data_IF_007041873007
#
_entry.id   IF_007041873007
#
_cell.length_a   1.000
_cell.length_b   1.000
_cell.length_c   1.000
_cell.angle_alpha   90.00
_cell.angle_beta   90.00
_cell.angle_gamma   90.00
#
_symmetry.space_group_name_H-M   'P 1'
#
loop_
_entity.id
_entity.type
_entity.pdbx_description
1 polymer ?
#
# COMPACT_ATOMS: atom_id res chain seq x y z
N UNK A 1 -8.63 -8.48 -1.62
CA UNK A 1 -7.77 -7.83 -2.23
C UNK A 1 -6.67 -9.22 -2.29
N UNK A 2 -6.50 -10.47 -1.69
CA UNK A 2 -5.43 -11.44 -1.46
C UNK A 2 -4.46 -11.50 -3.24
N UNK A 3 -5.34 -12.00 -4.46
CA UNK A 3 -5.06 -12.39 -5.25
C UNK A 3 -3.92 -10.95 -5.75
N UNK A 4 -4.16 -9.56 -5.75
CA UNK A 4 -3.47 -8.69 -6.53
C UNK A 4 -2.45 -8.32 -5.36
N UNK A 5 -2.42 -9.07 -3.74
CA UNK A 5 -1.20 -9.19 -3.11
C UNK A 5 -0.49 -9.93 -2.98
N UNK A 6 -0.95 -10.79 -3.95
CA UNK A 6 0.30 -12.51 -3.97
C UNK A 6 0.75 -12.32 -5.10
N UNK A 7 0.04 -11.56 -6.06
CA UNK A 7 0.48 -11.02 -7.02
C UNK A 7 2.12 -10.43 -7.41
N UNK A 8 1.74 -8.86 -6.66
CA UNK A 8 3.05 -8.30 -6.46
C UNK A 8 3.89 -8.74 -5.56
N UNK A 9 3.65 -9.40 -4.63
CA UNK A 9 4.53 -10.11 -3.67
C UNK A 9 5.90 -10.83 -4.99
N UNK A 10 4.74 -11.89 -5.49
CA UNK A 10 5.52 -12.86 -6.56
C UNK A 10 6.47 -11.73 -7.62
N UNK A 11 6.19 -11.02 -7.76
CA UNK A 11 6.84 -9.99 -8.63
C UNK A 11 7.95 -8.71 -8.01
N UNK A 12 8.38 -9.15 -6.80
CA UNK A 12 9.37 -8.24 -5.69
C UNK A 12 8.49 -7.24 -5.01
N UNK A 13 7.48 -6.80 -4.88
CA UNK A 13 7.34 -6.06 -3.75
C UNK A 13 6.84 -6.52 -2.60
N UNK A 14 7.30 -5.30 -1.64
CA UNK A 14 6.57 -6.35 0.09
C UNK A 14 5.35 -5.26 0.45
N UNK A 15 4.43 -5.59 1.48
CA UNK A 15 3.66 -4.52 2.17
C UNK A 15 4.47 -3.84 3.09
N UNK A 16 4.22 -1.95 2.77
CA UNK A 16 4.95 -1.16 3.65
C UNK A 16 3.94 -1.25 4.82
N UNK A 17 4.73 -0.75 5.99
CA UNK A 17 4.29 -0.32 7.24
C UNK A 17 3.54 -0.03 7.28
N UNK A 18 2.67 0.25 8.53
CA UNK A 18 1.24 1.21 8.28
C UNK A 18 1.15 2.45 8.54
N UNK A 19 2.27 3.09 9.13
CA UNK A 19 2.98 4.33 9.61
C UNK A 19 3.11 4.83 7.70
N UNK A 20 4.25 4.11 7.31
CA UNK A 20 4.35 4.22 6.00
C UNK A 20 3.29 4.64 5.02
N UNK A 21 2.15 3.35 4.43
CA UNK A 21 1.21 3.32 3.90
C UNK A 21 0.70 5.19 4.27
N UNK A 22 -0.11 5.11 5.63
CA UNK A 22 -0.82 6.68 6.11
C UNK A 22 0.25 7.62 5.53
N UNK A 23 1.42 7.67 5.41
CA UNK A 23 2.36 8.87 5.23
C UNK A 23 2.14 9.05 3.45
N UNK A 24 2.45 7.55 2.60
CA UNK A 24 2.46 7.97 1.04
C UNK A 24 1.04 8.11 0.37
N UNK A 25 0.03 7.49 1.29
CA UNK A 25 -1.32 7.68 0.82
C UNK A 25 -2.02 9.13 0.96
N UNK A 26 -1.54 9.81 2.08
CA UNK A 26 -1.93 10.99 2.33
C UNK A 26 -0.90 12.34 1.00
N UNK A 27 -0.02 11.77 0.85
CA UNK A 27 0.98 12.42 0.03
C UNK A 27 0.56 12.59 -1.59
N UNK A 28 0.36 11.23 -1.56
CA UNK A 28 0.43 11.08 -3.29
C UNK A 28 -1.37 11.45 -3.63
N UNK A 29 -2.32 10.98 -2.76
CA UNK A 29 -3.84 11.18 -2.67
C UNK A 29 -4.69 12.09 -2.02
N UNK A 30 -5.39 12.39 -2.69
CA UNK A 30 -6.90 13.28 -1.93
C UNK A 30 -7.89 12.24 -1.00
N UNK A 31 -7.64 11.39 -0.07
CA UNK A 31 -8.55 10.31 0.41
C UNK A 31 -8.94 11.01 1.50
N UNK A 32 -9.91 10.15 1.93
CA UNK A 32 -10.27 9.64 3.79
C UNK A 32 -10.09 9.03 4.58
N UNK A 33 -9.92 9.21 5.93
CA UNK A 33 -9.51 8.19 6.54
C UNK A 33 -9.62 6.72 6.53
N UNK A 34 -10.86 6.59 5.79
CA UNK A 34 -11.86 4.88 5.49
C UNK A 34 -11.26 4.66 4.46
N UNK A 35 -10.79 5.27 3.73
CA UNK A 35 -10.45 4.73 2.46
C UNK A 35 -8.95 4.59 2.58
N UNK A 36 -7.74 4.99 3.35
CA UNK A 36 -7.20 5.22 3.92
C UNK A 36 -6.76 3.19 4.20
N UNK A 37 -7.64 3.13 5.54
CA UNK A 37 -7.78 1.62 6.31
C UNK A 37 -8.07 0.94 5.29
N UNK A 38 -8.71 1.11 4.30
CA UNK A 38 -9.29 0.16 3.58
C UNK A 38 -8.19 0.43 2.36
N UNK A 39 -7.20 0.59 2.01
CA UNK A 39 -6.41 0.57 1.30
C UNK A 39 -5.07 -0.44 1.87
N UNK A 40 -4.18 -0.71 0.65
CA UNK A 40 -3.06 -1.33 0.93
C UNK A 40 -1.49 -1.16 0.19
N UNK A 41 -0.75 -0.57 0.28
CA UNK A 41 0.25 0.21 -0.48
C UNK A 41 1.03 -1.17 -0.51
N UNK A 42 1.85 -1.53 -1.42
CA UNK A 42 3.33 -2.10 -1.62
C UNK A 42 4.52 -1.41 -2.15
N UNK A 43 5.20 -1.31 -2.24
CA UNK A 43 6.58 -1.32 -2.72
C UNK A 43 7.38 -2.23 -3.06
N UNK A 44 8.49 -1.74 -4.06
CA UNK A 44 9.56 -2.53 -4.40
C UNK A 44 10.61 -1.81 -3.53
N UNK A 45 12.03 -2.44 -3.01
CA UNK A 45 12.54 -2.14 -2.96
C UNK A 45 14.23 -1.53 -3.92
N UNK A 46 14.24 -0.82 -4.51
CA UNK A 46 14.71 -0.55 -5.92
C UNK A 46 16.68 -0.70 -5.45
#
# INVERSE_FOLDING_TARGET
ATWAISFYEKNGYRLVSTGEKNRLLKKYWKISARQIEKSVVLSREI
#
